data_IF_614672492175
#
_entry.id   IF_614672492175
#
_cell.length_a   1.000
_cell.length_b   1.000
_cell.length_c   1.000
_cell.angle_alpha   90.00
_cell.angle_beta   90.00
_cell.angle_gamma   90.00
#
_symmetry.space_group_name_H-M   'P 1'
#
loop_
_entity.id
_entity.type
_entity.pdbx_description
1 polymer ?
#
# COMPACT_ATOMS: atom_id res chain seq x y z
N UNK A 1 6.85 13.51 5.22
CA UNK A 1 8.45 12.69 5.60
C UNK A 1 8.69 12.59 3.68
N UNK A 2 9.89 12.36 2.97
CA UNK A 2 10.06 11.85 1.31
C UNK A 2 10.22 10.70 2.14
N UNK A 3 11.09 10.40 2.88
CA UNK A 3 11.13 8.79 2.91
C UNK A 3 10.04 7.82 2.85
N UNK A 4 8.73 8.59 3.69
CA UNK A 4 7.60 7.51 4.00
C UNK A 4 6.67 7.59 2.33
N UNK A 5 6.81 8.47 1.73
CA UNK A 5 6.49 8.66 0.65
C UNK A 5 7.13 7.51 -0.64
N UNK A 6 8.32 7.33 -0.40
CA UNK A 6 9.01 6.68 -1.40
C UNK A 6 8.76 5.21 -0.54
N UNK A 7 9.21 5.12 0.88
CA UNK A 7 8.71 4.11 0.83
C UNK A 7 7.40 2.79 0.89
N UNK A 8 6.35 3.73 1.04
CA UNK A 8 4.86 3.45 0.69
C UNK A 8 4.69 3.16 -1.11
N UNK A 9 5.24 4.37 -1.33
CA UNK A 9 5.62 3.84 -3.38
C UNK A 9 5.91 2.40 -3.77
N UNK A 10 7.24 1.98 -3.19
CA UNK A 10 8.14 1.05 -3.27
C UNK A 10 8.01 -0.33 -2.71
N UNK A 11 6.82 0.03 -1.52
CA UNK A 11 6.35 -1.22 -1.21
C UNK A 11 4.97 -1.78 -2.05
N UNK A 12 4.40 -0.78 -1.87
CA UNK A 12 2.83 -1.08 -2.71
C UNK A 12 3.00 -0.65 -4.12
N UNK A 13 3.21 0.38 -4.87
CA UNK A 13 3.06 0.28 -6.04
C UNK A 13 4.36 1.47 -6.80
N UNK A 14 5.08 0.44 -7.17
CA UNK A 14 6.53 1.31 -7.50
C UNK A 14 6.32 2.32 -8.97
N UNK A 15 5.02 1.67 -9.71
CA UNK A 15 4.79 2.33 -11.20
C UNK A 15 3.83 3.30 -10.64
N UNK A 16 3.15 3.64 -9.84
CA UNK A 16 2.19 4.26 -9.55
C UNK A 16 2.02 5.65 -10.39
N UNK A 17 2.79 6.23 -10.75
CA UNK A 17 2.92 7.53 -11.28
C UNK A 17 2.86 7.24 -12.66
N UNK A 18 3.00 6.06 -13.13
CA UNK A 18 3.06 5.44 -14.72
C UNK A 18 2.29 4.99 -15.21
N UNK A 19 1.18 4.27 -14.02
CA UNK A 19 -0.01 3.52 -15.51
C UNK A 19 -1.13 4.37 -14.68
N UNK A 20 -2.22 4.08 -15.30
CA UNK A 20 -3.99 4.10 -15.54
C UNK A 20 -4.47 3.82 -14.45
N UNK A 21 -4.18 3.80 -13.25
CA UNK A 21 -5.09 2.97 -12.34
C UNK A 21 -5.09 1.21 -12.42
N UNK A 22 -4.36 0.46 -12.90
CA UNK A 22 -3.94 -1.06 -13.45
C UNK A 22 -2.86 -0.85 -13.98
N UNK A 23 -2.61 -2.28 -13.55
CA UNK A 23 -1.01 -2.48 -13.80
C UNK A 23 -1.52 -3.91 -15.04
N UNK A 24 -1.37 -3.55 -15.60
CA UNK A 24 -1.70 -4.72 -16.79
C UNK A 24 -0.94 -6.35 -16.71
N UNK A 25 0.13 -6.30 -16.09
CA UNK A 25 1.07 -7.15 -16.07
C UNK A 25 0.30 -8.03 -14.72
N UNK A 26 0.16 -7.13 -14.03
CA UNK A 26 -0.73 -7.70 -12.53
C UNK A 26 -2.07 -8.31 -12.84
N UNK A 27 -2.37 -7.89 -13.61
CA UNK A 27 -4.16 -8.18 -13.86
C UNK A 27 -3.86 -9.67 -15.01
N UNK A 28 -2.60 -9.41 -15.84
CA UNK A 28 -2.85 -10.56 -16.23
C UNK A 28 -2.36 -12.18 -15.45
N UNK A 29 -1.40 -12.19 -15.21
CA UNK A 29 -0.31 -12.89 -13.65
C UNK A 29 -1.58 -13.17 -12.90
N UNK A 30 -2.41 -11.86 -12.38
CA UNK A 30 -3.50 -12.84 -11.48
C UNK A 30 -4.63 -13.31 -12.18
N UNK A 31 -5.00 -13.41 -12.92
CA UNK A 31 -5.99 -13.94 -14.03
C UNK A 31 -5.45 -15.34 -14.18
N UNK A 32 -4.02 -15.47 -14.64
CA UNK A 32 -3.53 -17.18 -15.20
C UNK A 32 -3.78 -17.46 -13.56
N UNK A 33 -2.60 -17.15 -12.13
CA UNK A 33 -3.06 -17.44 -11.06
C UNK A 33 -4.27 -18.03 -11.03
N UNK A 34 -5.20 -17.26 -10.86
CA UNK A 34 -6.88 -17.16 -10.43
C UNK A 34 -7.42 -18.62 -11.00
N UNK A 35 -7.13 -18.25 -11.83
CA UNK A 35 -7.43 -19.66 -13.04
C UNK A 35 -6.82 -21.08 -12.28
N UNK A 36 -5.83 -21.19 -12.62
CA UNK A 36 -4.99 -22.19 -11.95
C UNK A 36 -4.83 -22.76 -10.67
N UNK A 37 -5.03 -21.68 -9.45
CA UNK A 37 -5.21 -22.21 -8.20
C UNK A 37 -6.32 -21.84 -7.74
N UNK A 38 -7.54 -21.35 -7.67
CA UNK A 38 -8.94 -21.37 -7.50
C UNK A 38 -8.38 -20.31 -6.52
N UNK A 39 -7.75 -19.21 -6.17
CA UNK A 39 -7.77 -18.51 -5.73
C UNK A 39 -7.38 -17.04 -5.86
N UNK A 40 -7.94 -15.97 -5.14
CA UNK A 40 -7.34 -14.85 -5.00
C UNK A 40 -6.04 -14.39 -5.23
N UNK A 41 -5.44 -14.45 -6.06
CA UNK A 41 -3.71 -13.92 -5.94
C UNK A 41 -3.96 -12.74 -4.86
N UNK A 42 -2.68 -12.73 -4.10
CA UNK A 42 -2.50 -11.20 -3.46
C UNK A 42 -1.59 -10.77 -4.45
N UNK A 43 -1.76 -9.51 -3.90
CA UNK A 43 -0.40 -8.39 -4.91
C UNK A 43 -0.92 -7.97 -6.38
N UNK A 44 -2.03 -8.27 -6.56
CA UNK A 44 -2.26 -7.24 -7.65
C UNK A 44 -3.02 -6.08 -7.68
N UNK A 45 -3.00 -5.65 -6.27
CA UNK A 45 -4.02 -3.73 -6.00
C UNK A 45 -2.94 -2.90 -6.59
N UNK A 46 -3.00 -1.89 -7.29
CA UNK A 46 -2.76 -0.83 -7.29
C UNK A 46 -3.18 0.40 -6.11
N UNK A 47 -2.10 1.13 -5.70
CA UNK A 47 -2.15 2.70 -5.10
C UNK A 47 -4.24 3.26 -5.05
N UNK A 48 -4.17 3.17 -6.15
CA UNK A 48 -6.06 3.57 -6.86
C UNK A 48 -7.06 2.98 -7.08
N UNK A 49 -6.64 1.51 -6.51
CA UNK A 49 -7.69 0.86 -6.04
C UNK A 49 -8.18 0.49 -4.90
N UNK A 50 -6.78 0.29 -3.75
CA UNK A 50 -6.56 0.36 -2.45
C UNK A 50 -7.53 1.84 -2.09
N UNK A 51 -6.80 2.92 -2.75
CA UNK A 51 -7.58 4.53 -2.54
C UNK A 51 -9.11 3.97 -2.32
N UNK A 52 -9.62 3.62 -4.24
CA UNK A 52 -11.00 3.73 -4.32
C UNK A 52 -11.64 2.56 -3.20
N UNK A 53 -11.13 1.81 -3.05
CA UNK A 53 -11.52 0.74 -1.92
C UNK A 53 -11.81 1.42 -0.62
N UNK A 54 -11.02 2.05 0.20
CA UNK A 54 -10.71 2.47 1.19
C UNK A 54 -12.13 3.88 1.56
N UNK A 55 -12.16 4.40 0.26
CA UNK A 55 -12.90 6.03 0.61
C UNK A 55 -14.43 5.43 0.01
N UNK A 56 -14.74 4.77 -1.18
CA UNK A 56 -16.02 4.78 -1.21
C UNK A 56 -16.71 3.70 -1.84
N UNK A 57 -15.90 2.20 -1.12
CA UNK A 57 -16.53 0.97 -0.55
C UNK A 57 -16.51 0.59 0.70
N UNK A 58 -17.91 -0.34 0.76
CA UNK A 58 -18.31 -1.02 2.03
C UNK A 58 -17.31 -2.24 2.00
N UNK A 59 -17.05 -2.66 3.42
CA UNK A 59 -15.93 -3.61 3.62
C UNK A 59 -16.32 -5.17 3.23
N UNK A 60 -17.70 -5.43 2.72
CA UNK A 60 -18.07 -6.46 2.60
C UNK A 60 -17.34 -6.95 1.30
N UNK A 61 -16.92 -8.42 1.46
CA UNK A 61 -16.57 -8.98 0.42
C UNK A 61 -17.23 -9.76 -0.49
N UNK A 62 -17.86 -8.92 -1.52
CA UNK A 62 -18.77 -9.30 -2.59
C UNK A 62 -17.68 -8.98 -4.04
N UNK A 63 -17.95 -10.18 -5.14
CA UNK A 63 -17.33 -9.89 -6.13
C UNK A 63 -18.03 -8.99 -7.31
N UNK A 64 -19.03 -8.10 -6.84
CA UNK A 64 -19.87 -6.99 -7.55
C UNK A 64 -18.68 -5.72 -7.20
N UNK A 65 -18.11 -5.96 -5.43
CA UNK A 65 -17.74 -4.82 -5.05
C UNK A 65 -15.96 -4.79 -5.69
N UNK A 66 -15.78 -5.68 -6.40
CA UNK A 66 -14.20 -5.72 -7.11
C UNK A 66 -14.50 -5.01 -8.50
N UNK A 67 -16.03 -5.70 -9.19
CA UNK A 67 -16.28 -4.77 -10.04
C UNK A 67 -16.45 -3.05 -10.12
N UNK A 68 -16.88 -2.71 -8.89
CA UNK A 68 -17.09 -1.24 -8.68
C UNK A 68 -16.27 -0.68 -8.63
N UNK A 69 -15.11 -1.47 -7.74
CA UNK A 69 -13.80 -0.52 -7.56
C UNK A 69 -13.04 -0.07 -8.50
N UNK A 70 -13.01 -1.47 -9.74
CA UNK A 70 -12.38 -1.25 -11.02
C UNK A 70 -13.76 -0.14 -12.14
N UNK A 71 -14.72 -0.02 -11.86
CA UNK A 71 -15.00 1.23 -12.41
C UNK A 71 -14.63 2.15 -12.07
N UNK A 72 -14.91 2.61 -10.26
CA UNK A 72 -14.66 3.94 -10.02
C UNK A 72 -13.18 4.14 -10.27
N UNK A 73 -12.26 3.49 -10.25
CA UNK A 73 -10.82 3.82 -10.53
C UNK A 73 -10.40 4.12 -11.86
N UNK A 74 -11.16 3.33 -12.73
CA UNK A 74 -11.73 3.76 -14.24
C UNK A 74 -11.70 5.13 -15.03
N UNK A 75 -13.05 5.43 -14.17
CA UNK A 75 -13.35 6.64 -13.78
C UNK A 75 -12.88 7.83 -13.73
N UNK A 76 -12.00 7.60 -12.16
CA UNK A 76 -11.14 8.47 -12.27
C UNK A 76 -9.68 9.20 -12.74
N UNK A 77 -9.05 8.20 -12.92
CA UNK A 77 -7.99 8.02 -14.40
C UNK A 77 -8.03 8.47 -15.17
N UNK A 78 -9.06 7.54 -15.85
CA UNK A 78 -9.19 7.94 -17.40
C UNK A 78 -9.87 9.21 -17.74
N UNK A 79 -10.97 10.10 -16.84
CA UNK A 79 -10.94 11.39 -16.82
C UNK A 79 -10.49 12.24 -16.39
N UNK A 80 -9.34 12.01 -15.71
CA UNK A 80 -8.11 12.99 -15.25
C UNK A 80 -9.14 14.07 -13.94
N UNK A 81 -10.02 13.17 -13.46
CA UNK A 81 -10.96 13.43 -12.44
C UNK A 81 -10.11 14.62 -10.95
N UNK A 82 -8.74 13.73 -10.90
CA UNK A 82 -8.09 14.12 -10.09
C UNK A 82 -6.54 13.89 -10.45
N UNK A 83 -5.34 14.61 -9.85
CA UNK A 83 -4.13 14.45 -10.04
C UNK A 83 -3.32 13.09 -9.53
N UNK A 84 -2.51 12.19 -9.89
CA UNK A 84 -2.16 11.33 -9.11
C UNK A 84 -1.29 11.95 -7.75
N UNK A 85 -0.93 12.69 -7.50
CA UNK A 85 -0.19 12.98 -6.30
C UNK A 85 -0.96 13.76 -5.51
N UNK A 86 -2.25 14.09 -6.08
CA UNK A 86 -3.69 14.10 -5.13
C UNK A 86 -4.19 12.41 -4.16
N UNK A 87 -4.08 12.02 -5.31
CA UNK A 87 -4.73 10.86 -5.01
C UNK A 87 -3.55 10.04 -4.03
N UNK A 88 -2.47 10.02 -4.61
CA UNK A 88 -1.36 9.79 -3.20
C UNK A 88 -1.53 10.17 -2.15
N UNK A 89 -1.74 11.73 -1.90
CA UNK A 89 -1.69 12.27 -0.72
C UNK A 89 -3.37 12.20 0.39
N UNK A 90 -3.93 12.11 -0.60
CA UNK A 90 -5.17 10.88 0.22
C UNK A 90 -5.06 10.04 0.29
N UNK A 91 -4.22 9.24 -0.42
CA UNK A 91 -4.41 7.36 0.22
C UNK A 91 -3.47 7.39 1.58
N UNK A 92 -2.61 8.18 1.53
CA UNK A 92 -1.27 8.58 3.26
C UNK A 92 -2.10 9.29 3.99
N UNK A 93 -3.60 9.41 3.64
CA UNK A 93 -4.11 10.08 5.11
C UNK A 93 -5.37 9.35 5.00
N UNK A 94 -5.88 8.12 4.49
CA UNK A 94 -7.08 7.13 4.61
C UNK A 94 -7.04 6.23 5.09
N UNK A 95 -5.28 6.05 4.81
CA UNK A 95 -5.36 3.91 4.88
C UNK A 95 -5.27 3.59 6.54
N UNK A 96 -5.39 2.61 6.85
CA UNK A 96 -5.41 2.05 7.93
C UNK A 96 -3.66 1.71 8.18
N UNK A 97 -3.41 2.09 9.29
CA UNK A 97 -1.73 1.65 9.25
C UNK A 97 -1.61 0.59 10.68
N UNK A 98 -2.74 0.37 11.46
CA UNK A 98 -2.87 -0.25 12.32
C UNK A 98 -4.40 -0.10 12.94
N UNK A 99 -4.87 -1.32 14.00
CA UNK A 99 -6.45 -1.60 14.66
C UNK A 99 -6.32 0.41 15.01
N UNK A 100 -7.41 0.71 14.42
CA UNK A 100 -8.17 2.49 14.35
C UNK A 100 -7.04 3.21 14.16
N UNK A 101 -5.56 2.98 13.80
CA UNK A 101 -5.32 4.11 13.56
C UNK A 101 -4.78 4.53 11.76
N UNK A 102 -5.40 5.40 11.43
CA UNK A 102 -5.52 6.20 9.93
C UNK A 102 -4.42 7.60 9.75
N UNK A 103 -3.82 6.97 8.77
CA UNK A 103 -3.27 8.52 8.35
C UNK A 103 -1.95 8.35 8.97
N UNK A 104 -0.74 8.90 8.29
CA UNK A 104 0.03 8.86 8.08
C UNK A 104 1.06 9.56 9.30
N UNK A 105 0.19 10.77 9.77
CA UNK A 105 0.44 11.65 10.71
C UNK A 105 -0.18 10.70 12.21
N UNK A 106 -1.08 10.02 11.94
CA UNK A 106 -1.59 9.14 12.96
C UNK A 106 -0.62 8.12 13.49
N UNK A 107 -0.12 7.40 12.54
CA UNK A 107 0.41 6.65 12.62
C UNK A 107 2.07 6.90 12.87
N UNK A 108 2.45 7.40 12.38
CA UNK A 108 4.25 8.33 13.17
C UNK A 108 3.83 8.53 14.31
N UNK A 109 2.66 9.20 14.90
CA UNK A 109 2.62 9.63 16.30
C UNK A 109 2.70 8.49 17.47
N UNK A 110 1.59 7.33 16.71
CA UNK A 110 1.35 6.29 17.42
C UNK A 110 2.18 4.94 17.29
N UNK A 111 3.50 4.79 16.69
CA UNK A 111 4.22 4.21 16.51
C UNK A 111 5.98 4.32 16.79
N UNK A 112 6.06 5.67 16.87
CA UNK A 112 7.42 6.19 17.21
C UNK A 112 7.53 7.83 17.67
N UNK A 113 5.84 8.11 18.39
CA UNK A 113 6.28 9.51 19.04
C UNK A 113 6.64 10.35 18.03
N UNK A 114 6.50 10.53 16.67
CA UNK A 114 6.91 11.56 15.96
C UNK A 114 5.91 11.93 14.89
N UNK A 115 6.56 13.66 14.26
CA UNK A 115 5.64 13.63 13.39
C UNK A 115 6.21 13.37 11.83
N UNK A 116 4.99 13.15 10.78
CA UNK A 116 5.83 12.06 9.91
C UNK A 116 7.14 13.05 9.04
N UNK A 117 7.02 13.92 9.30
CA UNK A 117 8.52 14.85 8.89
C UNK A 117 9.98 14.55 9.65
N UNK A 118 10.08 14.33 10.39
CA UNK A 118 11.03 13.09 11.29
C UNK A 118 11.30 12.15 11.66
N UNK A 119 10.20 11.47 10.59
CA UNK A 119 10.27 9.97 10.62
C UNK A 119 11.99 9.54 10.11
N UNK A 120 12.77 8.38 10.23
CA UNK A 120 13.98 8.16 9.58
C UNK A 120 13.71 7.29 9.03
N UNK A 121 14.97 6.44 7.84
CA UNK A 121 14.22 6.21 6.64
C UNK A 121 13.94 4.66 6.75
N UNK A 122 14.75 4.22 8.24
CA UNK A 122 14.00 3.09 8.57
C UNK A 122 12.75 2.90 9.01
N UNK A 123 12.44 3.94 9.89
CA UNK A 123 10.89 3.59 10.37
C UNK A 123 9.64 4.35 9.43
N UNK A 124 10.32 4.89 8.27
CA UNK A 124 9.36 5.01 7.41
C UNK A 124 9.29 3.41 6.33
N UNK A 125 9.94 2.84 6.28
CA UNK A 125 10.25 1.59 5.57
C UNK A 125 9.12 0.42 6.41
N UNK A 126 9.37 0.53 8.30
CA UNK A 126 8.70 -0.40 8.98
C UNK A 126 6.99 0.12 8.83
N UNK A 127 6.76 0.89 8.76
CA UNK A 127 5.33 1.62 8.54
C UNK A 127 4.78 1.17 7.21
N UNK A 128 5.65 1.62 6.20
CA UNK A 128 5.23 0.62 4.78
C UNK A 128 4.87 -0.65 4.68
N UNK A 129 5.50 -1.42 5.40
CA UNK A 129 5.73 -2.74 6.13
C UNK A 129 4.39 -2.97 6.42
N UNK A 130 4.09 -2.28 7.23
CA UNK A 130 2.36 -2.89 7.53
C UNK A 130 1.25 -2.52 7.21
N UNK A 131 1.33 -1.96 5.98
CA UNK A 131 0.30 -1.54 5.39
C UNK A 131 -0.16 -2.89 4.82
N UNK A 132 -0.14 -3.88 4.20
CA UNK A 132 -0.37 -5.11 4.08
C UNK A 132 -1.48 -6.00 4.66
N UNK A 133 -0.93 -5.41 6.27
CA UNK A 133 -1.53 -6.37 7.25
C UNK A 133 -1.82 -5.45 8.35
N UNK A 134 -2.22 -4.33 8.31
CA UNK A 134 -2.15 -3.06 9.01
C UNK A 134 -2.71 -3.70 10.54
N UNK A 135 -3.77 -4.88 10.97
CA UNK A 135 -4.17 -5.57 12.21
C UNK A 135 -3.47 -6.81 12.48
N UNK A 136 -2.13 -6.95 11.95
CA UNK A 136 -1.02 -8.36 12.21
C UNK A 136 -0.08 -7.56 12.53
N UNK A 137 0.53 -6.31 12.18
CA UNK A 137 1.63 -5.87 12.34
C UNK A 137 2.79 -6.52 13.37
N UNK A 138 2.37 -6.64 14.35
CA UNK A 138 3.01 -7.71 15.32
C UNK A 138 3.75 -8.98 14.87
N UNK A 139 3.16 -9.68 14.27
CA UNK A 139 3.52 -10.90 13.35
C UNK A 139 5.01 -10.44 12.60
N UNK A 140 5.27 -9.72 12.10
CA UNK A 140 6.54 -8.84 11.46
C UNK A 140 7.29 -9.33 12.40
N UNK A 141 7.20 -9.27 14.01
CA UNK A 141 8.59 -9.51 14.63
C UNK A 141 8.77 -10.81 15.25
N UNK A 142 9.89 -11.64 15.89
CA UNK A 142 9.20 -12.36 16.94
C UNK A 142 8.99 -12.00 18.33
N UNK A 143 9.44 -13.21 19.43
CA UNK A 143 9.32 -13.33 20.86
C UNK A 143 9.81 -12.19 21.17
N UNK A 144 11.65 -12.04 20.79
CA UNK A 144 12.18 -11.02 21.30
C UNK A 144 12.37 -9.49 20.71
N UNK A 145 11.39 -9.56 19.84
CA UNK A 145 10.50 -7.98 18.98
C UNK A 145 11.82 -7.98 17.84
N UNK A 146 12.60 -9.03 17.68
CA UNK A 146 13.12 -8.86 16.12
C UNK A 146 12.58 -9.24 14.84
N UNK A 147 12.75 -8.70 13.80
CA UNK A 147 11.87 -8.74 13.06
C UNK A 147 12.43 -9.82 11.92
N UNK A 148 11.64 -10.61 12.18
CA UNK A 148 11.69 -11.93 11.35
C UNK A 148 12.51 -12.00 9.87
N UNK A 149 13.46 -13.46 9.65
CA UNK A 149 14.10 -13.41 8.33
C UNK A 149 13.04 -12.87 7.06
N UNK A 150 11.69 -13.19 7.31
CA UNK A 150 10.58 -13.09 5.91
C UNK A 150 10.46 -11.57 5.52
N UNK A 151 10.47 -10.89 6.89
CA UNK A 151 10.81 -9.49 6.81
C UNK A 151 11.89 -8.89 6.39
N UNK A 152 13.01 -8.96 6.97
CA UNK A 152 14.27 -8.76 6.87
C UNK A 152 14.60 -8.40 5.31
N UNK A 153 14.00 -9.46 4.34
CA UNK A 153 14.12 -9.75 2.79
C UNK A 153 13.32 -8.55 2.49
N UNK A 154 12.07 -8.40 2.78
CA UNK A 154 10.83 -6.73 2.20
C UNK A 154 11.70 -5.79 2.70
N UNK A 155 12.40 -5.58 3.95
CA UNK A 155 13.12 -4.32 4.60
C UNK A 155 14.02 -4.33 3.33
N UNK A 156 14.84 -5.26 3.10
CA UNK A 156 15.75 -5.17 2.54
C UNK A 156 15.80 -4.98 0.75
N UNK A 157 14.66 -5.11 0.28
CA UNK A 157 14.35 -4.98 -1.03
C UNK A 157 13.68 -3.69 -0.93
N UNK A 158 12.76 -3.02 0.04
CA UNK A 158 12.42 -1.77 0.15
C UNK A 158 13.41 -0.77 -0.09
N UNK A 159 14.22 -0.83 0.94
CA UNK A 159 15.80 0.14 1.36
C UNK A 159 16.24 0.22 -0.07
N UNK A 160 16.56 -1.05 -0.90
CA UNK A 160 17.08 -1.40 -2.14
C UNK A 160 16.78 -0.52 -3.17
N UNK A 161 15.55 -0.54 -3.18
CA UNK A 161 14.82 0.11 -4.24
C UNK A 161 14.49 1.91 -4.12
N UNK A 162 14.51 2.38 -2.47
CA UNK A 162 14.89 3.40 -2.36
C UNK A 162 16.01 4.13 -2.74
N UNK A 163 17.20 3.28 -2.77
CA UNK A 163 18.69 3.85 -2.67
C UNK A 163 18.67 3.89 -4.34
N UNK A 164 18.15 3.12 -5.02
CA UNK A 164 18.39 3.04 -6.48
C UNK A 164 17.22 4.20 -7.72
N UNK A 165 16.63 5.18 -6.66
CA UNK A 165 15.63 5.90 -7.03
C UNK A 165 15.95 7.35 -6.80
N UNK A 166 17.21 7.53 -5.72
CA UNK A 166 18.05 9.00 -5.63
C UNK A 166 19.11 8.90 -7.31
#
# INVERSE_FOLDING_TARGET
>A
SVYLKNAVLFSEDPSFFRHHGFLESALRESMVKNIKEKRFARGGSTISMQLVKNVFLNREKKLQRKAEEAMIVWLIENNALTSKERMYEVYLNVIEWGPNVYGAAEAAKFYFDKEPSKLSVEEAIYLAMIIPRPKKFKWCFDDEGKLRDSYEQYFSTISGRMLNAE
#
